data_IF_193742476188
#
_entry.id   IF_193742476188
#
_cell.length_a   1.000
_cell.length_b   1.000
_cell.length_c   1.000
_cell.angle_alpha   90.00
_cell.angle_beta   90.00
_cell.angle_gamma   90.00
#
_symmetry.space_group_name_H-M   'P 1'
#
loop_
_entity.id
_entity.type
_entity.pdbx_description
1 polymer ?
#
# COMPACT_ATOMS: atom_id res chain seq x y z
N UNK A 1 11.30 60.48 -3.36
CA UNK A 1 11.32 60.03 -2.06
C UNK A 1 10.55 59.31 -1.70
N UNK A 2 10.44 58.34 -1.34
CA UNK A 2 9.60 57.89 -0.13
C UNK A 2 9.29 56.13 0.16
N UNK A 3 10.08 55.34 1.84
CA UNK A 3 10.38 54.18 1.03
C UNK A 3 9.35 53.09 0.88
N UNK A 4 9.50 52.00 0.86
CA UNK A 4 9.52 50.77 0.72
C UNK A 4 9.05 50.43 2.25
N UNK A 5 8.46 49.49 2.68
CA UNK A 5 8.57 48.94 3.71
C UNK A 5 7.23 47.70 3.57
N UNK A 6 7.83 46.44 3.82
CA UNK A 6 7.15 45.13 2.90
C UNK A 6 6.46 44.74 4.72
N UNK A 7 4.87 44.29 4.97
CA UNK A 7 4.64 43.25 6.13
C UNK A 7 4.35 41.89 6.02
N UNK A 8 5.48 41.51 7.12
CA UNK A 8 5.58 39.86 6.63
C UNK A 8 4.47 38.81 7.64
N UNK A 9 4.26 37.91 6.46
CA UNK A 9 3.22 37.14 7.80
C UNK A 9 3.27 36.22 8.90
N UNK A 10 2.38 36.09 9.24
CA UNK A 10 2.19 35.86 10.35
C UNK A 10 1.22 33.94 10.40
N UNK A 11 2.51 32.62 10.74
CA UNK A 11 1.62 31.33 10.62
C UNK A 11 1.28 31.59 12.23
N UNK A 12 0.16 30.84 12.44
CA UNK A 12 -0.60 30.54 13.70
C UNK A 12 -0.14 29.14 14.31
N UNK A 13 0.66 29.34 15.54
CA UNK A 13 1.11 28.19 16.07
C UNK A 13 0.53 27.40 16.20
N UNK A 14 0.63 25.60 16.76
CA UNK A 14 0.37 24.41 17.28
C UNK A 14 -0.13 24.66 18.96
N UNK A 15 -1.67 24.91 19.43
CA UNK A 15 -1.57 24.98 20.79
C UNK A 15 -1.79 23.26 21.20
N UNK A 16 -0.69 23.20 21.82
CA UNK A 16 -1.04 21.68 23.15
C UNK A 16 -2.28 22.45 23.96
N UNK A 17 -2.85 21.21 24.48
CA UNK A 17 -4.02 21.25 25.63
C UNK A 17 -3.60 20.08 26.30
N UNK A 18 -2.74 19.86 27.36
CA UNK A 18 -2.76 19.05 28.54
C UNK A 18 -3.77 19.17 29.10
N UNK A 19 -4.56 17.82 29.69
CA UNK A 19 -5.57 17.49 30.58
C UNK A 19 -6.88 16.59 30.64
N UNK A 20 -6.54 15.88 31.13
CA UNK A 20 -7.77 14.34 31.24
C UNK A 20 -6.96 13.24 31.28
N UNK A 21 -7.12 12.40 32.13
CA UNK A 21 -6.81 10.97 32.37
C UNK A 21 -8.23 10.62 32.05
N UNK A 22 -8.57 10.30 31.40
CA UNK A 22 -9.83 9.56 30.93
C UNK A 22 -9.25 7.90 30.35
N UNK A 23 -9.75 6.76 31.79
CA UNK A 23 -9.41 5.45 31.19
C UNK A 23 -10.68 4.83 30.46
N UNK A 24 -10.61 4.64 29.04
CA UNK A 24 -11.09 4.02 28.29
C UNK A 24 -10.62 3.97 26.83
N UNK A 25 -9.80 2.79 26.26
CA UNK A 25 -9.76 2.81 24.87
C UNK A 25 -8.56 1.52 24.42
N UNK A 26 -9.23 0.55 24.13
CA UNK A 26 -8.35 -0.79 23.55
C UNK A 26 -8.04 -0.42 22.20
N UNK A 27 -8.43 0.53 21.32
CA UNK A 27 -8.45 0.92 19.91
C UNK A 27 -7.63 1.47 19.51
N UNK A 28 -6.22 1.58 20.08
CA UNK A 28 -5.12 1.58 19.44
C UNK A 28 -3.75 0.90 19.36
N UNK A 29 -3.11 0.45 18.82
CA UNK A 29 -1.66 -0.13 18.47
C UNK A 29 -0.58 0.70 19.32
N UNK A 30 -0.07 0.01 19.81
CA UNK A 30 1.18 0.59 20.37
C UNK A 30 2.35 2.15 19.81
N UNK A 31 1.50 2.09 18.45
CA UNK A 31 1.95 3.36 17.51
C UNK A 31 1.33 4.40 17.44
N UNK A 32 -0.10 4.81 18.01
CA UNK A 32 -1.11 5.61 17.95
C UNK A 32 -2.17 5.20 16.65
N UNK A 33 -1.70 4.01 15.97
CA UNK A 33 -2.57 3.48 14.68
C UNK A 33 -3.53 3.28 15.32
N UNK A 34 -4.94 3.37 14.43
CA UNK A 34 -5.96 2.27 14.83
C UNK A 34 -5.78 0.91 14.67
N UNK A 35 -6.03 -0.25 15.50
CA UNK A 35 -6.25 -1.35 15.05
C UNK A 35 -6.73 -1.94 14.31
N UNK A 36 -5.44 -2.95 12.90
CA UNK A 36 -6.32 -3.16 12.02
C UNK A 36 -7.68 -3.93 12.44
N UNK A 37 -8.72 -4.01 10.96
CA UNK A 37 -9.78 -4.32 11.23
C UNK A 37 -9.97 -5.45 10.28
N UNK A 38 -10.44 -6.95 10.43
CA UNK A 38 -10.15 -7.80 10.04
C UNK A 38 -11.85 -7.91 9.18
N UNK A 39 -11.88 -7.59 8.16
CA UNK A 39 -13.28 -7.45 6.92
C UNK A 39 -13.70 -9.38 6.33
N UNK A 40 -14.42 -10.08 6.92
CA UNK A 40 -14.23 -11.75 6.64
C UNK A 40 -16.29 -12.05 6.19
N UNK A 41 -16.59 -11.05 6.47
CA UNK A 41 -18.38 -11.00 5.65
C UNK A 41 -18.57 -9.95 5.16
N UNK A 42 -19.74 -10.15 4.50
CA UNK A 42 -20.21 -9.44 3.11
C UNK A 42 -20.92 -8.42 3.68
N UNK A 43 -21.23 -8.33 5.03
CA UNK A 43 -22.01 -7.11 5.52
C UNK A 43 -20.62 -5.98 6.05
N UNK A 44 -19.57 -6.54 6.76
CA UNK A 44 -18.37 -5.74 7.09
C UNK A 44 -17.83 -5.06 5.76
N UNK A 45 -17.79 -5.99 4.69
CA UNK A 45 -17.02 -5.34 3.64
C UNK A 45 -17.91 -4.69 2.91
N UNK A 46 -19.17 -4.45 2.68
CA UNK A 46 -20.07 -3.40 2.04
C UNK A 46 -20.33 -2.34 3.00
N UNK A 47 -20.15 -2.42 4.08
CA UNK A 47 -19.84 -1.25 5.06
C UNK A 47 -18.73 -0.69 4.50
N UNK A 48 -17.82 -1.18 4.66
CA UNK A 48 -16.12 -0.90 4.18
C UNK A 48 -16.21 0.23 2.90
N UNK A 49 -16.73 -0.46 2.25
CA UNK A 49 -16.60 0.20 0.45
C UNK A 49 -17.70 1.23 0.88
N UNK A 50 -18.88 1.43 1.16
CA UNK A 50 -19.74 2.55 1.61
C UNK A 50 -18.89 3.59 2.33
N UNK A 51 -17.59 3.38 3.22
CA UNK A 51 -16.94 4.14 3.56
C UNK A 51 -15.16 4.77 2.75
N UNK A 52 -15.46 4.10 1.63
CA UNK A 52 -14.17 4.60 0.82
C UNK A 52 -15.05 5.47 -0.62
N UNK A 53 -16.33 5.89 -0.60
CA UNK A 53 -16.55 6.83 -1.31
C UNK A 53 -16.75 7.74 -1.18
N UNK A 54 -16.28 9.02 -2.04
CA UNK A 54 -15.63 10.14 -2.21
C UNK A 54 -14.69 10.70 -1.37
N UNK A 55 -13.61 9.73 -1.08
CA UNK A 55 -12.37 10.08 -0.23
C UNK A 55 -11.52 10.84 -1.15
N UNK A 56 -11.15 11.61 -0.86
CA UNK A 56 -9.99 12.34 -1.81
C UNK A 56 -8.72 11.86 -2.51
N UNK A 57 -8.66 12.12 -3.19
CA UNK A 57 -7.58 11.30 -5.06
C UNK A 57 -6.17 12.40 -4.78
N UNK A 58 -6.08 13.77 -4.03
CA UNK A 58 -4.58 14.00 -3.88
C UNK A 58 -4.62 14.57 -2.01
N UNK A 59 -3.60 14.09 -1.48
CA UNK A 59 -2.81 12.61 -1.27
C UNK A 59 -3.72 11.32 -1.87
N UNK A 60 -3.83 10.34 -2.50
CA UNK A 60 -4.55 9.33 -2.61
C UNK A 60 -4.72 8.72 -1.07
N UNK A 61 -6.19 8.40 -1.10
CA UNK A 61 -6.63 7.93 -0.19
C UNK A 61 -6.26 5.89 -0.18
N UNK A 62 -5.80 5.55 -0.69
CA UNK A 62 -6.00 4.12 -0.84
C UNK A 62 -4.42 3.41 -1.13
N UNK A 63 -4.02 2.95 0.05
CA UNK A 63 -2.84 1.60 0.14
C UNK A 63 -2.84 0.79 0.18
N UNK A 64 -2.63 0.17 -0.41
CA UNK A 64 -2.80 -1.66 -0.68
C UNK A 64 -1.60 -2.45 -1.05
N UNK A 65 -1.80 -3.58 -0.62
CA UNK A 65 -0.82 -4.92 -0.77
C UNK A 65 -1.36 -5.89 -0.64
N UNK A 66 -1.19 -7.21 -1.08
CA UNK A 66 -1.73 -8.63 -1.10
C UNK A 66 -1.00 -9.52 -0.36
N UNK A 67 -1.57 -10.50 0.06
CA UNK A 67 -0.42 -11.32 0.40
C UNK A 67 -1.30 -12.99 0.57
N UNK A 68 -0.73 -14.01 0.00
CA UNK A 68 -1.15 -15.52 -0.09
C UNK A 68 0.00 -16.47 -0.76
N UNK A 69 -0.22 -18.00 -0.93
CA UNK A 69 0.06 -18.51 -1.71
C UNK A 69 0.84 -18.42 -2.50
N UNK A 70 2.15 -18.57 -3.31
CA UNK A 70 2.19 -18.07 -4.22
C UNK A 70 2.04 -17.19 -4.97
N UNK A 71 1.62 -16.06 -4.27
CA UNK A 71 0.77 -14.54 -5.10
C UNK A 71 1.17 -14.67 -6.43
N UNK A 72 0.41 -14.67 -7.46
CA UNK A 72 0.07 -15.13 -8.93
C UNK A 72 -0.99 -15.67 -9.36
N UNK A 73 -1.09 -15.60 -10.61
CA UNK A 73 -2.06 -16.15 -11.60
C UNK A 73 -2.08 -18.14 -11.10
N UNK A 74 -0.81 -18.83 -10.49
CA UNK A 74 -0.77 -19.98 -10.59
C UNK A 74 -0.82 -20.07 -8.79
N UNK A 75 -0.93 -19.24 -8.01
CA UNK A 75 -1.17 -19.38 -6.24
C UNK A 75 -2.91 -19.30 -6.15
N UNK A 76 -2.66 -18.01 -5.16
CA UNK A 76 -4.05 -17.93 -4.62
C UNK A 76 -3.87 -16.05 -3.70
N UNK A 77 -4.51 -15.60 -3.82
CA UNK A 77 -4.59 -14.25 -3.32
C UNK A 77 -5.58 -14.69 -1.32
N UNK A 78 -4.89 -14.53 -0.84
CA UNK A 78 -5.57 -14.73 1.22
C UNK A 78 -6.02 -13.82 1.66
N UNK A 79 -4.96 -12.58 1.95
CA UNK A 79 -5.41 -11.43 2.06
C UNK A 79 -5.38 -10.24 1.44
N UNK A 80 -5.90 -9.02 1.58
CA UNK A 80 -5.68 -7.87 0.56
C UNK A 80 -5.75 -7.00 1.83
N UNK A 81 -4.89 -6.34 1.82
CA UNK A 81 -4.38 -4.93 2.94
C UNK A 81 -4.55 -3.67 2.34
N UNK A 82 -5.53 -3.08 3.10
CA UNK A 82 -6.04 -1.40 2.80
C UNK A 82 -5.56 -0.67 3.87
N UNK A 83 -4.92 0.27 3.89
CA UNK A 83 -4.63 1.60 4.24
C UNK A 83 -5.76 2.70 3.98
N UNK A 84 -6.05 3.20 4.54
CA UNK A 84 -7.14 4.43 4.16
C UNK A 84 -6.56 5.55 5.20
N UNK A 85 -5.68 6.62 4.18
CA UNK A 85 -5.01 7.53 4.83
C UNK A 85 -5.86 8.48 5.53
N UNK A 86 -6.58 9.08 5.24
CA UNK A 86 -7.53 10.28 5.89
C UNK A 86 -8.36 9.51 7.28
N UNK A 87 -8.52 8.30 7.58
CA UNK A 87 -9.09 8.15 8.62
C UNK A 87 -7.60 7.15 9.43
N UNK A 88 -6.71 6.70 8.86
CA UNK A 88 -5.44 6.06 9.35
C UNK A 88 -6.26 4.47 9.31
N UNK A 89 -6.88 4.05 9.25
CA UNK A 89 -7.71 2.53 9.14
C UNK A 89 -7.14 2.09 8.64
N UNK A 90 -6.55 0.63 9.15
CA UNK A 90 -6.11 -0.33 7.87
C UNK A 90 -7.25 -1.38 8.06
N UNK A 91 -7.51 -2.26 7.20
CA UNK A 91 -8.49 -3.25 6.84
C UNK A 91 -7.81 -4.37 5.90
N UNK A 92 -7.87 -5.51 6.87
CA UNK A 92 -7.46 -6.83 6.19
C UNK A 92 -8.62 -7.54 5.78
N UNK A 93 -8.94 -7.61 4.02
CA UNK A 93 -9.94 -8.35 3.68
C UNK A 93 -9.43 -9.71 3.55
N UNK A 94 -10.35 -10.59 4.24
CA UNK A 94 -10.07 -12.05 4.38
C UNK A 94 -11.03 -12.67 2.94
N UNK A 95 -9.32 -12.58 1.57
CA UNK A 95 -10.09 -13.25 0.36
C UNK A 95 -10.10 -14.57 0.30
N UNK A 96 -9.48 -15.58 1.22
CA UNK A 96 -9.89 -16.74 1.39
C UNK A 96 -11.08 -17.17 1.57
N UNK A 97 -11.49 -16.22 2.67
CA UNK A 97 -12.99 -16.49 3.00
C UNK A 97 -14.23 -16.30 2.34
N UNK A 98 -13.62 -14.62 1.62
CA UNK A 98 -14.99 -13.77 1.19
C UNK A 98 -14.75 -14.53 -0.65
N UNK A 99 -14.02 -14.96 -1.05
CA UNK A 99 -13.57 -15.16 -2.37
C UNK A 99 -13.95 -14.13 -3.35
N UNK A 100 -14.76 -14.66 -4.11
CA UNK A 100 -15.44 -13.54 -5.36
C UNK A 100 -15.88 -12.40 -4.47
N UNK A 101 -16.63 -12.93 -3.35
CA UNK A 101 -17.46 -11.63 -2.78
C UNK A 101 -16.84 -10.58 -2.14
N UNK A 102 -15.62 -11.11 -1.46
CA UNK A 102 -14.48 -9.60 -1.48
C UNK A 102 -14.89 -8.59 -2.40
N UNK A 103 -14.85 -8.95 -3.63
CA UNK A 103 -14.59 -8.12 -5.15
C UNK A 103 -16.28 -8.19 -5.50
N UNK A 104 -17.08 -8.59 -5.77
CA UNK A 104 -18.66 -8.44 -6.34
C UNK A 104 -19.91 -7.96 -5.18
N UNK A 105 -19.49 -7.78 -3.94
CA UNK A 105 -20.45 -7.25 -3.00
C UNK A 105 -20.04 -6.21 -3.17
N UNK A 106 -21.63 -5.79 -3.18
CA UNK A 106 -22.01 -3.77 -3.40
C UNK A 106 -22.23 -3.04 -1.67
N UNK A 107 -21.75 -1.64 -1.84
CA UNK A 107 -22.21 -0.85 -1.11
C UNK A 107 -23.80 -0.85 -0.95
N UNK A 108 -24.04 0.00 -0.17
CA UNK A 108 -25.86 0.28 -0.23
C UNK A 108 -25.87 1.39 -1.75
N UNK A 109 -25.00 1.63 -2.16
CA UNK A 109 -24.52 2.50 -3.23
C UNK A 109 -24.51 1.76 -4.93
N UNK A 110 -24.40 0.71 -4.69
CA UNK A 110 -24.80 -0.33 -5.42
C UNK A 110 -23.07 -0.44 -6.03
N UNK A 111 -22.12 0.38 -5.65
CA UNK A 111 -20.37 -0.04 -5.54
C UNK A 111 -20.37 -0.99 -5.10
N UNK A 112 -18.95 -1.98 -5.46
CA UNK A 112 -18.48 -2.60 -5.74
C UNK A 112 -16.78 -2.65 -5.24
N UNK A 113 -15.91 -3.04 -4.15
CA UNK A 113 -14.98 -2.81 -4.20
C UNK A 113 -13.92 -3.27 -5.74
N UNK A 114 -14.65 -3.72 -6.98
CA UNK A 114 -13.97 -3.93 -8.13
C UNK A 114 -14.09 -2.72 -8.55
N UNK A 115 -15.52 -2.33 -8.70
CA UNK A 115 -15.20 -0.45 -8.99
C UNK A 115 -14.63 0.31 -8.49
N UNK A 116 -13.93 0.61 -7.62
CA UNK A 116 -12.88 1.05 -7.15
C UNK A 116 -12.01 0.63 -7.57
N UNK A 117 -10.91 -0.28 -7.71
CA UNK A 117 -10.00 -0.90 -8.01
C UNK A 117 -9.95 -0.76 -9.53
N UNK A 118 -10.92 -0.64 -10.26
CA UNK A 118 -10.89 -0.74 -11.81
C UNK A 118 -11.21 0.98 -11.96
N UNK A 119 -11.83 1.45 -11.09
CA UNK A 119 -11.30 3.25 -11.58
C UNK A 119 -10.34 3.99 -12.01
N UNK A 120 -10.39 4.66 -13.11
CA UNK A 120 -8.93 5.17 -13.25
C UNK A 120 -8.90 6.77 -12.20
N UNK A 121 -10.28 7.35 -12.22
CA UNK A 121 -10.32 8.30 -10.99
C UNK A 121 -9.80 8.17 -9.98
N UNK A 122 -9.91 7.37 -9.04
CA UNK A 122 -9.49 6.69 -7.59
C UNK A 122 -8.18 6.48 -7.88
N UNK A 123 -7.16 7.07 -6.98
CA UNK A 123 -5.87 6.62 -7.49
C UNK A 123 -5.51 5.33 -6.40
N UNK A 124 -4.85 4.26 -6.53
CA UNK A 124 -4.61 3.28 -5.86
C UNK A 124 -3.07 3.22 -5.81
N UNK A 125 -2.36 3.14 -3.98
CA UNK A 125 -0.97 3.22 -4.36
C UNK A 125 -0.84 1.68 -3.87
N UNK A 126 0.60 1.42 -4.88
CA UNK A 126 0.79 -0.17 -4.38
C UNK A 126 2.45 0.04 -4.66
N UNK A 127 3.28 -0.68 -3.79
CA UNK A 127 4.49 -1.34 -3.87
C UNK A 127 4.84 -2.51 -4.64
N UNK A 128 5.18 -2.32 -6.32
CA UNK A 128 5.48 -3.05 -6.89
C UNK A 128 4.18 -3.78 -7.37
N UNK A 129 3.47 -3.18 -8.51
CA UNK A 129 2.03 -3.50 -8.41
C UNK A 129 1.84 -5.39 -8.78
N UNK A 130 3.36 -5.78 -9.84
CA UNK A 130 3.03 -6.67 -10.71
C UNK A 130 2.49 -8.22 -10.28
N UNK A 131 2.31 -8.80 -9.61
CA UNK A 131 2.26 -9.71 -9.24
C UNK A 131 0.38 -9.80 -8.58
N UNK A 132 0.40 -8.73 -7.65
CA UNK A 132 -0.50 -8.32 -6.89
C UNK A 132 -1.77 -8.03 -8.75
N UNK A 133 -1.57 -7.69 -9.09
CA UNK A 133 -1.96 -7.43 -10.86
C UNK A 133 -2.54 -8.41 -11.34
N UNK A 134 -1.51 -9.46 -11.63
CA UNK A 134 -0.85 -10.69 -12.10
C UNK A 134 -2.46 -11.48 -11.19
N UNK A 135 -2.49 -11.31 -9.78
CA UNK A 135 -3.10 -12.35 -9.40
C UNK A 135 -4.69 -11.74 -9.10
N UNK A 136 -4.95 -10.76 -9.24
CA UNK A 136 -6.51 -9.93 -9.19
C UNK A 136 -6.72 -10.19 -10.47
N UNK A 137 -6.42 -10.11 -11.24
CA UNK A 137 -6.61 -10.44 -12.96
C UNK A 137 -6.98 -11.93 -12.98
N UNK A 138 -6.22 -12.84 -13.02
CA UNK A 138 -6.47 -14.33 -13.60
C UNK A 138 -7.36 -14.62 -12.45
N UNK A 139 -7.42 -14.56 -11.14
CA UNK A 139 -8.30 -15.66 -10.48
C UNK A 139 -9.99 -14.41 -10.26
N UNK A 140 -9.67 -13.57 -10.32
CA UNK A 140 -11.32 -12.33 -10.13
C UNK A 140 -11.54 -11.61 -11.43
N UNK A 141 -11.00 -11.51 -12.43
CA UNK A 141 -10.99 -10.84 -13.66
C UNK A 141 -11.32 -9.05 -13.33
N UNK A 142 -10.06 -8.90 -12.49
CA UNK A 142 -10.23 -7.26 -11.95
C UNK A 142 -8.99 -6.36 -12.78
N UNK A 143 -9.30 -5.57 -13.48
CA UNK A 143 -8.77 -4.65 -14.28
C UNK A 143 -8.18 -3.55 -13.71
N UNK A 144 -7.24 -3.34 -12.77
CA UNK A 144 -6.57 -2.48 -12.50
C UNK A 144 -6.19 -0.96 -13.15
N UNK A 145 -6.88 0.07 -12.64
CA UNK A 145 -6.25 1.08 -13.15
C UNK A 145 -6.19 2.72 -11.97
N UNK A 146 -5.49 3.35 -12.14
CA UNK A 146 -5.46 4.37 -11.64
C UNK A 146 -4.26 3.89 -10.51
N UNK A 147 -3.00 3.09 -10.98
CA UNK A 147 -1.99 2.77 -10.50
C UNK A 147 -1.17 3.98 -9.90
N UNK A 148 -0.35 3.97 -8.72
CA UNK A 148 0.55 4.93 -8.21
C UNK A 148 1.72 3.66 -7.81
N UNK A 149 2.88 3.43 -8.25
CA UNK A 149 3.57 2.52 -7.87
C UNK A 149 4.60 3.10 -7.53
N UNK A 150 4.85 2.88 -5.52
CA UNK A 150 5.68 3.31 -5.14
C UNK A 150 7.11 3.03 -5.40
N UNK A 151 7.51 1.70 -6.02
CA UNK A 151 8.67 1.02 -6.26
C UNK A 151 9.22 2.17 -7.60
N UNK A 152 8.31 2.63 -8.69
CA UNK A 152 8.62 3.64 -9.38
C UNK A 152 8.88 4.88 -9.08
N UNK A 153 7.96 5.34 -8.09
CA UNK A 153 8.48 6.14 -7.62
C UNK A 153 9.74 6.59 -6.64
N UNK A 154 10.29 5.42 -5.67
CA UNK A 154 11.99 5.77 -5.51
C UNK A 154 12.98 5.23 -6.72
N UNK A 155 12.28 4.85 -7.52
CA UNK A 155 13.80 5.12 -8.70
C UNK A 155 13.72 6.07 -9.30
N UNK A 156 12.36 6.85 -10.15
CA UNK A 156 12.58 8.36 -10.38
C UNK A 156 13.26 9.28 -9.37
N UNK A 157 13.25 9.14 -8.15
CA UNK A 157 13.27 10.26 -6.94
C UNK A 157 14.81 10.18 -6.55
N UNK A 158 15.35 9.04 -7.08
CA UNK A 158 16.96 8.49 -6.36
C UNK A 158 17.71 9.19 -7.21
N UNK A 159 19.23 9.72 -6.69
CA UNK A 159 20.10 10.66 -6.59
C UNK A 159 21.73 9.58 -7.34
N UNK A 160 21.12 8.09 -7.11
CA UNK A 160 22.10 6.88 -7.35
C UNK A 160 21.90 6.08 -8.72
N UNK A 161 22.49 5.15 -8.85
CA UNK A 161 22.45 4.14 -9.96
C UNK A 161 20.77 3.74 -10.25
N UNK A 162 20.28 3.90 -11.56
CA UNK A 162 18.90 3.83 -11.32
C UNK A 162 18.85 2.13 -12.46
N UNK A 163 19.84 1.71 -12.55
CA UNK A 163 19.87 -0.34 -13.25
C UNK A 163 18.45 -0.84 -12.52
N UNK A 164 18.63 -0.96 -11.09
CA UNK A 164 17.83 -1.78 -10.43
C UNK A 164 16.94 -1.17 -9.36
N UNK A 165 15.55 -1.97 -9.60
CA UNK A 165 14.49 -1.50 -8.37
C UNK A 165 14.86 -1.68 -6.87
N UNK A 166 14.60 -1.36 -5.56
CA UNK A 166 14.67 -1.54 -4.41
C UNK A 166 13.65 -2.24 -4.10
N UNK A 167 13.50 -3.11 -2.86
CA UNK A 167 12.97 -4.07 -2.34
C UNK A 167 12.20 -2.75 -1.09
N UNK A 168 10.83 -3.30 -0.76
CA UNK A 168 10.17 -2.51 0.10
C UNK A 168 11.16 -2.13 1.40
N UNK A 169 11.55 -2.91 1.99
CA UNK A 169 12.68 -2.76 3.20
C UNK A 169 13.33 -2.18 3.05
N UNK A 170 14.32 -2.35 2.05
CA UNK A 170 15.20 -0.95 1.49
C UNK A 170 14.57 0.59 1.87
N UNK A 171 13.64 0.32 0.95
CA UNK A 171 13.01 1.87 0.88
C UNK A 171 12.57 2.47 2.76
N UNK A 172 11.86 2.10 3.34
CA UNK A 172 11.75 2.32 4.27
C UNK A 172 12.74 2.29 5.62
N UNK A 173 13.85 1.31 5.42
CA UNK A 173 14.96 2.05 6.28
C UNK A 173 15.74 3.17 5.26
N UNK A 174 15.90 3.68 4.45
CA UNK A 174 16.30 4.55 4.26
C UNK A 174 15.18 6.47 3.66
N UNK A 175 14.26 5.53 3.57
CA UNK A 175 13.65 6.78 3.07
C UNK A 175 12.07 7.39 3.80
N UNK A 176 11.69 5.90 4.37
CA UNK A 176 10.85 6.29 5.80
C UNK A 176 11.37 7.07 6.71
N UNK A 177 10.72 8.25 7.00
CA UNK A 177 11.40 9.08 7.98
C UNK A 177 10.80 8.61 9.79
N UNK A 178 10.92 7.36 9.75
CA UNK A 178 11.25 6.50 10.89
C UNK A 178 12.19 7.08 12.33
N UNK A 179 11.62 7.84 13.12
CA UNK A 179 12.18 7.94 14.40
C UNK A 179 13.11 6.35 14.71
N UNK A 180 14.14 6.35 15.33
CA UNK A 180 14.99 4.91 15.78
C UNK A 180 14.11 4.05 16.21
N UNK A 181 12.58 4.00 17.31
CA UNK A 181 11.99 3.59 18.17
C UNK A 181 11.14 2.70 17.41
N UNK A 182 10.48 3.87 16.26
CA UNK A 182 9.33 3.27 15.28
C UNK A 182 10.52 2.38 14.34
N UNK A 183 11.23 2.49 13.60
CA UNK A 183 12.35 1.49 12.93
C UNK A 183 12.48 0.42 13.63
N UNK A 184 12.85 0.07 14.85
CA UNK A 184 13.28 -0.62 15.47
C UNK A 184 12.17 -1.56 15.86
N UNK A 185 10.90 -1.09 16.36
CA UNK A 185 9.40 -2.05 16.10
C UNK A 185 9.59 -2.41 14.70
N UNK A 186 9.09 -1.59 14.03
CA UNK A 186 8.68 -1.99 12.56
C UNK A 186 9.58 -3.09 11.66
N UNK A 187 11.04 -3.35 12.32
CA UNK A 187 11.84 -3.91 12.19
C UNK A 187 11.41 -5.55 12.66
N UNK A 188 11.12 -5.55 14.12
CA UNK A 188 10.40 -6.26 15.23
C UNK A 188 9.28 -7.13 14.32
N UNK A 189 8.34 -6.61 14.39
CA UNK A 189 6.99 -7.17 13.62
C UNK A 189 7.30 -7.70 12.57
N UNK A 190 8.38 -7.36 11.35
CA UNK A 190 8.51 -7.59 10.42
C UNK A 190 9.29 -9.35 10.54
N UNK A 191 10.74 -8.77 11.19
CA UNK A 191 11.31 -10.37 11.10
C UNK A 191 9.88 -11.49 12.02
N UNK A 192 9.42 -10.90 12.76
CA UNK A 192 8.50 -12.07 13.34
C UNK A 192 7.29 -12.29 12.19
N UNK A 193 6.75 -11.36 11.43
CA UNK A 193 5.76 -12.01 10.21
C UNK A 193 6.65 -12.98 9.39
N UNK A 194 7.63 -12.38 8.58
CA UNK A 194 8.50 -13.48 7.56
C UNK A 194 9.10 -14.98 7.94
N UNK A 195 9.25 -14.86 9.23
CA UNK A 195 9.80 -16.15 10.06
C UNK A 195 8.50 -17.05 9.79
N UNK A 196 7.16 -16.69 9.61
CA UNK A 196 5.82 -17.83 9.57
C UNK A 196 6.06 -17.94 8.14
N UNK A 197 5.93 -16.88 7.12
CA UNK A 197 5.46 -17.56 5.96
C UNK A 197 6.79 -17.67 4.62
N UNK A 198 7.67 -17.08 5.63
CA UNK A 198 9.11 -17.47 4.40
C UNK A 198 9.66 -18.93 4.53
N UNK A 199 9.59 -19.90 3.48
CA UNK A 199 9.95 -21.04 3.74
C UNK A 199 11.97 -21.19 3.80
N UNK A 200 12.18 -20.31 3.34
CA UNK A 200 13.75 -20.21 3.23
C UNK A 200 14.24 -19.83 4.98
N UNK A 201 13.00 -19.33 5.78
CA UNK A 201 13.18 -18.68 7.22
C UNK A 201 12.40 -20.26 8.36
N UNK A 202 12.17 -21.36 7.53
CA UNK A 202 11.49 -22.41 8.59
C UNK A 202 9.64 -22.05 8.23
N UNK A 203 9.64 -21.21 7.95
CA UNK A 203 7.86 -20.57 7.54
C UNK A 203 7.04 -21.45 6.43
N UNK A 204 6.14 -21.29 6.35
CA UNK A 204 5.22 -21.64 5.08
C UNK A 204 4.41 -20.69 4.68
N UNK A 205 4.27 -20.32 3.07
CA UNK A 205 2.97 -19.16 2.96
C UNK A 205 1.44 -19.36 2.94
N UNK A 206 1.62 -20.92 3.64
CA UNK A 206 -0.21 -21.01 3.97
C UNK A 206 -0.34 -20.69 5.37
N UNK A 207 0.73 -20.35 5.99
CA UNK A 207 0.14 -19.70 7.31
C UNK A 207 -0.97 -18.06 7.18
N UNK A 208 -0.92 -17.67 5.90
CA UNK A 208 -1.77 -16.44 5.03
C UNK A 208 -3.28 -17.22 5.15
N UNK A 209 -3.38 -18.92 5.19
CA UNK A 209 -4.72 -19.26 4.82
C UNK A 209 -5.32 -19.69 6.25
N UNK A 210 -4.40 -20.16 7.51
CA UNK A 210 -4.62 -20.89 8.77
C UNK A 210 -5.71 -19.15 9.33
N UNK A 211 -7.31 -19.94 9.73
CA UNK A 211 -8.11 -19.51 10.31
C UNK A 211 -8.15 -19.86 12.01
N UNK A 212 -8.18 -18.66 12.89
CA UNK A 212 -8.45 -17.33 13.15
C UNK A 212 -6.71 -16.85 12.43
N UNK A 213 -6.49 -16.41 11.81
CA UNK A 213 -5.40 -15.27 11.24
C UNK A 213 -4.49 -14.86 11.98
N UNK A 214 -3.35 -15.73 12.63
CA UNK A 214 -2.75 -15.52 14.09
C UNK A 214 -2.46 -13.53 14.35
N UNK A 215 -2.30 -13.13 15.49
CA UNK A 215 -2.59 -12.16 15.91
C UNK A 215 -0.20 -11.54 14.69
N UNK A 216 0.41 -12.27 14.89
CA UNK A 216 1.49 -11.57 14.45
C UNK A 216 1.60 -11.37 13.08
N UNK A 217 0.37 -12.47 11.79
CA UNK A 217 -0.06 -12.32 10.60
C UNK A 217 -0.62 -10.81 10.49
N UNK A 218 -1.44 -10.42 11.24
CA UNK A 218 -2.40 -9.48 11.54
C UNK A 218 -1.44 -7.82 11.40
N UNK A 219 -0.52 -7.72 12.50
CA UNK A 219 0.46 -6.65 12.31
C UNK A 219 1.73 -7.01 11.49
N UNK A 220 1.74 -7.80 11.05
CA UNK A 220 2.77 -7.84 9.83
C UNK A 220 1.99 -7.25 8.23
N UNK A 221 0.78 -8.15 8.32
CA UNK A 221 -0.07 -7.74 7.11
C UNK A 221 -0.60 -6.08 7.21
N UNK A 222 -0.73 -5.50 8.05
CA UNK A 222 -1.15 -3.99 8.55
C UNK A 222 0.06 -2.98 8.42
N UNK A 223 1.60 -3.44 8.96
CA UNK A 223 2.46 -2.81 9.15
C UNK A 223 2.93 -2.24 7.36
N UNK A 224 2.61 -3.17 6.44
CA UNK A 224 3.31 -3.57 5.13
C UNK A 224 2.88 -2.37 4.32
N UNK A 225 1.40 -1.96 4.60
CA UNK A 225 0.80 -0.52 3.85
C UNK A 225 0.86 0.26 5.10
N UNK A 226 0.32 0.87 6.28
CA UNK A 226 0.65 1.64 6.73
C UNK A 226 1.47 2.60 6.84
N UNK A 227 2.62 1.85 6.07
CA UNK A 227 4.10 2.81 6.39
C UNK A 227 4.46 3.59 4.65
N UNK A 228 3.46 2.95 3.86
CA UNK A 228 3.57 3.70 2.08
C UNK A 228 2.94 4.74 2.08
N UNK A 229 1.73 5.52 3.03
CA UNK A 229 1.78 7.11 3.00
C UNK A 229 3.13 7.49 3.38
N UNK A 230 4.24 7.81 3.97
CA UNK A 230 5.10 8.10 4.31
C UNK A 230 6.09 8.18 3.22
N UNK A 231 6.27 7.46 2.74
CA UNK A 231 7.08 7.03 1.40
C UNK A 231 6.65 8.04 0.21
N UNK A 232 5.05 7.85 0.05
CA UNK A 232 4.17 8.48 -0.93
C UNK A 232 4.90 9.89 -0.87
N UNK A 233 4.87 10.63 0.00
CA UNK A 233 5.16 11.81 0.49
C UNK A 233 6.42 12.59 0.34
N UNK A 234 7.23 11.20 0.49
CA UNK A 234 8.15 11.84 0.80
C UNK A 234 8.79 11.50 -0.95
N UNK A 235 8.20 10.45 -1.85
CA UNK A 235 8.61 10.79 -3.01
C UNK A 235 8.39 11.81 -4.11
N UNK A 236 6.55 11.94 -3.89
CA UNK A 236 5.93 12.61 -4.44
C UNK A 236 6.51 14.19 -4.34
N UNK A 237 7.20 14.74 -3.24
CA UNK A 237 7.20 16.05 -2.83
C UNK A 237 8.88 16.22 -3.71
N UNK A 238 9.56 15.20 -4.56
CA UNK A 238 10.95 15.13 -5.03
C UNK A 238 10.54 14.54 -6.46
N UNK A 239 9.21 14.63 -6.98
CA UNK A 239 9.35 14.02 -8.27
C UNK A 239 9.12 15.53 -9.42
N UNK A 240 9.21 15.36 -10.37
CA UNK A 240 9.18 16.43 -11.31
C UNK A 240 7.91 15.69 -12.46
N UNK A 241 7.21 16.58 -13.14
CA UNK A 241 6.12 16.29 -13.78
C UNK A 241 6.51 15.72 -14.96
N UNK A 242 7.56 15.64 -15.67
CA UNK A 242 8.24 15.08 -16.56
C UNK A 242 8.47 13.21 -15.69
N UNK A 243 8.53 13.25 -14.88
CA UNK A 243 9.17 11.84 -14.06
C UNK A 243 7.46 11.49 -13.38
N UNK A 244 6.57 12.24 -12.83
CA UNK A 244 5.37 11.76 -12.74
C UNK A 244 4.73 11.21 -13.81
N UNK A 245 4.93 12.18 -15.32
CA UNK A 245 4.27 11.02 -16.12
C UNK A 245 4.95 9.60 -16.67
N UNK A 246 6.25 9.76 -17.23
CA UNK A 246 6.64 8.74 -16.43
C UNK A 246 6.68 7.32 -15.77
N UNK A 247 6.05 7.76 -14.70
CA UNK A 247 5.78 6.76 -13.60
C UNK A 247 4.15 6.36 -13.87
N UNK A 248 3.35 7.06 -14.05
CA UNK A 248 1.92 6.86 -14.37
C UNK A 248 2.00 5.95 -15.66
N UNK A 249 2.95 6.17 -16.98
CA UNK A 249 3.23 5.22 -17.82
C UNK A 249 3.91 3.95 -17.84
N UNK A 250 4.50 3.88 -16.86
CA UNK A 250 5.25 2.61 -16.41
C UNK A 250 4.53 1.54 -15.99
N UNK A 251 3.57 2.57 -14.57
CA UNK A 251 3.14 1.72 -13.68
C UNK A 251 1.56 0.85 -14.75
N UNK A 252 1.21 1.62 -15.69
CA UNK A 252 -0.26 1.15 -16.79
C UNK A 252 0.92 -0.09 -17.16
N UNK A 253 1.28 0.09 -17.95
CA UNK A 253 2.44 -0.88 -18.43
C UNK A 253 2.83 -2.23 -17.84
N UNK A 254 3.09 -2.17 -16.51
CA UNK A 254 2.80 -3.22 -15.23
C UNK A 254 1.96 -3.97 -15.32
N UNK A 255 0.81 -3.30 -15.04
CA UNK A 255 -0.08 -3.76 -14.82
C UNK A 255 -0.68 -4.86 -16.52
N UNK A 256 -0.85 -3.80 -17.80
CA UNK A 256 -1.00 -4.42 -18.84
C UNK A 256 0.01 -5.80 -19.11
N UNK A 257 1.22 -5.56 -18.93
CA UNK A 257 2.38 -7.00 -18.82
C UNK A 257 2.08 -7.97 -17.90
N UNK A 258 1.42 -7.98 -16.37
CA UNK A 258 1.21 -8.67 -15.56
C UNK A 258 -0.31 -9.05 -16.08
N UNK A 259 -0.89 -9.00 -16.76
CA UNK A 259 -2.29 -9.30 -16.77
C UNK A 259 -2.04 -10.11 -18.36
N UNK A 260 -1.07 -10.16 -19.23
CA UNK A 260 -0.61 -11.18 -20.27
C UNK A 260 -0.65 -12.48 -20.16
N UNK A 261 -0.43 -12.79 -20.73
CA UNK A 261 -0.43 -14.69 -20.79
C UNK A 261 0.94 -14.82 -20.70
N UNK A 262 1.75 -13.97 -21.24
CA UNK A 262 3.49 -13.88 -21.44
C UNK A 262 4.45 -13.54 -20.06
N UNK A 263 3.05 -13.39 -19.15
CA UNK A 263 4.21 -12.90 -17.89
C UNK A 263 4.59 -13.86 -17.35
N UNK A 264 5.56 -14.01 -16.61
CA UNK A 264 6.24 -14.13 -15.47
C UNK A 264 6.80 -13.33 -14.33
N UNK A 265 5.79 -13.61 -13.29
CA UNK A 265 6.09 -12.98 -11.92
C UNK A 265 7.62 -13.45 -11.46
N UNK A 266 8.47 -14.01 -11.84
CA UNK A 266 9.21 -14.09 -11.32
C UNK A 266 11.02 -14.48 -11.83
N UNK A 267 12.00 -14.00 -11.37
CA UNK A 267 13.44 -14.29 -11.58
C UNK A 267 14.13 -12.77 -11.95
N UNK A 268 15.46 -13.00 -12.11
CA UNK A 268 16.53 -11.58 -11.86
C UNK A 268 15.91 -10.38 -12.32
N UNK A 269 15.40 -10.73 -13.60
CA UNK A 269 14.94 -9.35 -14.95
C UNK A 269 13.98 -8.55 -14.17
N UNK A 270 13.01 -9.20 -13.27
CA UNK A 270 12.08 -8.20 -11.88
C UNK A 270 12.32 -7.20 -11.36
N UNK A 271 14.36 -7.19 -11.16
CA UNK A 271 14.96 -6.22 -10.47
C UNK A 271 15.58 -5.24 -11.54
N UNK A 272 14.80 -5.53 -12.45
CA UNK A 272 15.32 -4.34 -13.58
C UNK A 272 14.67 -3.06 -13.33
N UNK A 273 14.84 -1.98 -13.41
CA UNK A 273 14.33 -0.89 -13.78
C UNK A 273 13.40 -1.00 -14.92
N UNK A 274 12.57 -0.14 -15.33
CA UNK A 274 11.88 0.39 -16.73
C UNK A 274 12.75 0.26 -17.59
N UNK A 275 12.52 0.15 -18.86
CA UNK A 275 13.24 0.12 -20.29
C UNK A 275 13.67 1.78 -20.39
N UNK A 276 14.82 2.01 -20.51
CA UNK A 276 15.33 3.24 -20.81
C UNK A 276 15.78 4.37 -19.60
N UNK A 277 15.23 3.73 -18.78
CA UNK A 277 15.37 4.50 -17.41
C UNK A 277 16.75 4.43 -16.52
N UNK A 278 17.34 3.24 -16.84
CA UNK A 278 19.04 3.29 -16.50
C UNK A 278 19.56 4.23 -16.80
N UNK A 279 19.50 5.16 -17.78
CA UNK A 279 20.03 6.34 -18.65
C UNK A 279 19.56 7.50 -18.81
N UNK A 280 18.65 7.72 -18.17
CA UNK A 280 18.78 8.85 -17.48
C UNK A 280 18.99 9.66 -16.72
N UNK A 281 19.45 10.89 -16.66
CA UNK A 281 20.45 11.34 -15.46
C UNK A 281 19.65 12.68 -15.13
#
# INVERSE_FOLDING_TARGET
MAALIITEEAVPALAAATGGLSLTDDATTAHGNPTPILIDTTAALSKMVGNLEELPTDPPSLYIDLEGVNLSRHGTISILQLHVLPSKQTYLLDVHTLQGQCFSATSRNGRSFKDILESDTIPKVFFDVRNDSDALYHHFKIDLRGIQDLQLMEIATRTFSRRHVNGLSRCIERDASLSTLERIAWKRVKDKGVKLFAPERGGSYEVFNERPLSSDMIDYCAQDVQVLPLLWARYKSNITSTWWQRIQDASKERVKLSQSSTFVGKGQYMALSPSGWASIR
#
